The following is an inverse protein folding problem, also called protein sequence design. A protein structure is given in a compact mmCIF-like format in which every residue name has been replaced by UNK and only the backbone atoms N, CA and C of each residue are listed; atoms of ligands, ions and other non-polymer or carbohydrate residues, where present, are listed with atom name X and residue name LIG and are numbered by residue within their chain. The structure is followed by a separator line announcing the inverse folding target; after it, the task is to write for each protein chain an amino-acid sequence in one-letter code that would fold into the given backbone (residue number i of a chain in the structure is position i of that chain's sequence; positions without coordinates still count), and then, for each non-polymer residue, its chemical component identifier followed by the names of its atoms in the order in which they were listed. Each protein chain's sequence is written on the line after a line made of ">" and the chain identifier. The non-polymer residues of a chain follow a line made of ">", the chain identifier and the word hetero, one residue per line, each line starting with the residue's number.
data_IF_997702033485
#
_entry.id   IF_997702033485
#
_cell.length_a   1.000
_cell.length_b   1.000
_cell.length_c   1.000
_cell.angle_alpha   90.00
_cell.angle_beta   90.00
_cell.angle_gamma   90.00
#
_symmetry.space_group_name_H-M   'P 1'
#
loop_
_entity.id
_entity.type
_entity.pdbx_description
1 polymer ?
#
# COMPACT_ATOMS: atom_id res chain seq x y z
N UNK A 1 -4.31 4.35 21.57
CA UNK A 1 -5.53 3.46 21.31
C UNK A 1 -5.32 2.53 19.35
N UNK A 2 -5.47 1.57 19.28
CA UNK A 2 -5.27 0.45 19.00
C UNK A 2 -6.38 0.56 17.52
N UNK A 3 -7.61 1.21 17.76
CA UNK A 3 -8.55 1.65 16.98
C UNK A 3 -8.34 1.93 16.08
N UNK A 4 -7.50 3.40 16.41
CA UNK A 4 -7.24 4.21 15.29
C UNK A 4 -6.37 3.53 13.99
N UNK A 5 -5.44 2.37 14.87
CA UNK A 5 -4.61 1.80 13.82
C UNK A 5 -5.02 1.33 13.00
N UNK A 6 -5.92 0.42 13.35
CA UNK A 6 -6.90 -0.71 12.78
C UNK A 6 -7.66 0.14 11.79
N UNK A 7 -8.60 1.18 11.98
CA UNK A 7 -8.87 1.73 11.43
C UNK A 7 -8.41 2.43 9.65
N UNK A 8 -7.07 2.42 9.83
CA UNK A 8 -6.20 3.20 8.83
C UNK A 8 -6.17 1.95 7.52
N UNK A 9 -5.47 0.76 8.15
CA UNK A 9 -4.97 -0.34 7.44
C UNK A 9 -5.97 -0.49 6.22
N UNK A 10 -7.49 -0.51 5.95
CA UNK A 10 -8.12 -0.47 4.62
C UNK A 10 -7.98 0.78 3.90
N UNK A 11 -7.81 2.05 4.83
CA UNK A 11 -7.88 3.26 3.69
C UNK A 11 -6.42 3.24 2.76
N UNK A 12 -5.18 2.67 3.70
CA UNK A 12 -4.13 2.18 3.16
C UNK A 12 -4.32 1.04 2.01
N UNK A 13 -4.85 -0.13 1.98
CA UNK A 13 -5.10 -1.02 1.21
C UNK A 13 -6.12 -0.66 0.12
N UNK A 14 -6.95 0.40 0.02
CA UNK A 14 -7.54 0.76 -0.80
C UNK A 14 -7.02 1.78 -2.13
N UNK A 15 -5.87 2.52 -0.89
CA UNK A 15 -4.93 3.25 -2.28
C UNK A 15 -4.00 2.65 -3.28
N UNK A 16 -3.28 1.38 -2.23
CA UNK A 16 -2.32 0.87 -2.74
C UNK A 16 -2.65 0.11 -4.22
N UNK A 17 -3.78 -0.23 -4.03
CA UNK A 17 -4.83 -1.18 -4.78
C UNK A 17 -5.09 -0.66 -6.27
N UNK A 18 -5.65 0.84 -5.51
CA UNK A 18 -5.77 1.61 -6.59
C UNK A 18 -5.01 2.07 -7.54
N UNK A 19 -3.36 2.64 -7.34
CA UNK A 19 -2.49 2.98 -7.74
C UNK A 19 -1.86 1.82 -9.00
N UNK A 20 -1.65 0.63 -7.94
CA UNK A 20 -1.59 -0.74 -8.81
C UNK A 20 -2.48 -0.75 -9.81
N UNK A 21 -3.59 -0.49 -10.06
CA UNK A 21 -4.52 -0.81 -11.52
C UNK A 21 -4.11 0.31 -11.90
N UNK A 22 -3.85 1.76 -12.04
CA UNK A 22 -3.64 2.77 -12.94
C UNK A 22 -2.33 2.78 -13.24
N UNK A 23 -1.53 1.55 -12.79
CA UNK A 23 -0.04 2.25 -13.50
C UNK A 23 0.72 2.86 -12.85
N UNK A 24 0.60 4.01 -12.44
CA UNK A 24 1.41 5.33 -11.36
C UNK A 24 2.15 4.73 -10.73
N UNK A 25 3.20 4.75 -11.18
CA UNK A 25 4.57 4.56 -10.30
C UNK A 25 4.94 5.42 -9.12
N UNK A 26 4.98 6.74 -9.84
CA UNK A 26 5.07 8.19 -9.11
C UNK A 26 4.08 8.19 -7.78
N UNK A 27 2.60 8.65 -7.85
CA UNK A 27 1.99 8.26 -6.86
C UNK A 27 2.11 7.03 -5.86
N UNK A 28 2.56 5.89 -6.64
CA UNK A 28 2.36 4.64 -5.79
C UNK A 28 3.40 4.77 -4.81
N UNK A 29 4.78 5.47 -5.09
CA UNK A 29 5.90 6.01 -4.18
C UNK A 29 5.67 6.92 -2.93
N UNK A 30 4.33 7.92 -3.27
CA UNK A 30 4.20 8.93 -2.20
C UNK A 30 3.51 8.30 -1.19
N UNK A 31 2.11 6.99 -1.88
CA UNK A 31 1.63 6.81 -0.77
C UNK A 31 2.44 5.62 -0.10
N UNK A 32 3.26 5.03 -0.49
CA UNK A 32 3.86 3.94 0.33
C UNK A 32 4.93 5.12 1.36
N UNK A 33 5.24 5.78 0.86
CA UNK A 33 5.98 7.03 2.23
C UNK A 33 5.11 7.76 3.00
N UNK A 34 3.74 7.88 2.24
CA UNK A 34 2.56 8.15 4.06
C UNK A 34 2.39 7.20 4.67
N UNK A 35 2.71 6.06 4.63
CA UNK A 35 2.49 4.73 5.34
C UNK A 35 2.97 5.18 6.88
N UNK A 36 2.77 4.66 8.05
CA UNK A 36 3.56 5.07 9.06
C UNK A 36 4.05 3.89 9.28
N UNK A 37 5.19 3.34 9.70
CA UNK A 37 6.18 2.39 9.93
C UNK A 37 5.43 1.25 10.90
N UNK A 38 4.32 1.78 11.66
CA UNK A 38 4.19 1.29 12.79
C UNK A 38 3.06 -0.57 11.53
N UNK A 39 2.59 0.33 10.82
CA UNK A 39 1.78 -0.22 9.51
C UNK A 39 2.41 -0.88 8.23
N UNK A 40 3.64 -0.68 8.47
CA UNK A 40 4.74 -1.34 7.45
C UNK A 40 4.93 -3.22 8.12
N UNK A 41 4.37 -3.48 9.38
CA UNK A 41 4.82 -4.75 10.45
C UNK A 41 3.41 -5.44 9.69
N UNK A 42 2.14 -4.32 9.89
CA UNK A 42 1.10 -5.45 9.45
C UNK A 42 0.82 -6.27 8.39
N UNK A 43 0.90 -7.65 8.56
CA UNK A 43 0.68 -8.61 7.09
C UNK A 43 -0.20 -8.34 6.16
N UNK A 44 -1.20 -7.29 5.74
CA UNK A 44 -2.41 -6.82 4.93
C UNK A 44 -1.39 -5.95 4.04
N UNK A 45 -0.61 -5.42 4.88
CA UNK A 45 -0.07 -4.08 4.31
C UNK A 45 1.14 -4.18 3.72
N UNK A 46 2.13 -5.43 3.79
CA UNK A 46 3.03 -6.20 3.46
C UNK A 46 2.71 -6.72 2.17
N UNK A 47 1.62 -7.82 2.19
CA UNK A 47 1.06 -8.21 0.80
C UNK A 47 0.83 -7.27 0.30
N UNK A 48 -0.33 -5.98 0.20
CA UNK A 48 -0.38 -5.22 -0.78
C UNK A 48 0.47 -4.62 -1.42
N UNK A 49 1.53 -3.90 -0.90
CA UNK A 49 2.70 -3.67 -1.22
C UNK A 49 3.32 -4.51 -2.38
N UNK A 50 3.64 -5.93 -1.61
CA UNK A 50 4.38 -6.80 -2.86
C UNK A 50 3.43 -7.14 -3.75
N UNK A 51 2.06 -7.71 -4.02
CA UNK A 51 1.04 -7.00 -4.85
C UNK A 51 1.30 -5.81 -5.81
N UNK A 52 1.66 -4.72 -5.36
CA UNK A 52 1.75 -3.72 -6.48
C UNK A 52 3.38 -3.80 -6.52
N UNK A 53 4.04 -3.80 -6.29
CA UNK A 53 5.61 -4.10 -6.85
C UNK A 53 6.11 -5.52 -8.00
N UNK A 54 4.84 -6.37 -7.83
CA UNK A 54 4.30 -7.27 -8.83
C UNK A 54 3.74 -6.77 -9.87
N UNK A 55 2.59 -6.04 -10.08
CA UNK A 55 2.18 -5.64 -10.84
C UNK A 55 2.81 -4.88 -12.06
N UNK A 56 3.69 -3.81 -11.54
CA UNK A 56 4.63 -3.34 -11.66
C UNK A 56 5.68 -3.53 -12.57
N UNK A 57 6.09 -5.02 -12.02
CA UNK A 57 7.22 -5.68 -12.67
C UNK A 57 6.22 -6.53 -13.77
N UNK A 58 5.30 -6.70 -13.56
CA UNK A 58 4.30 -7.88 -15.10
C UNK A 58 4.25 -7.01 -16.21
N UNK A 59 4.68 -5.55 -16.18
CA UNK A 59 4.44 -4.50 -17.59
C UNK A 59 5.70 -4.78 -18.05
N UNK A 60 6.49 -5.18 -17.42
CA UNK A 60 8.07 -4.77 -18.68
C UNK A 60 8.11 -6.90 -18.98
#
# INVERSE_FOLDING_TARGET
>A
KLDDIQSSIPIYLIAIKAVAQIGDYSKAQSIVKQIPDCLLAENQIRSALIDLWVSFNKVV
#
